data_IF_118781090883
#
_entry.id   IF_118781090883
#
_cell.length_a   1.000
_cell.length_b   1.000
_cell.length_c   1.000
_cell.angle_alpha   90.00
_cell.angle_beta   90.00
_cell.angle_gamma   90.00
#
_symmetry.space_group_name_H-M   'P 1'
#
loop_
_entity.id
_entity.type
_entity.pdbx_description
1 polymer ?
#
# COMPACT_ATOMS: atom_id res chain seq x y z
N UNK A 1 4.69 -4.06 3.68
CA UNK A 1 5.80 -5.18 4.47
C UNK A 1 6.06 -6.88 4.08
N UNK A 2 7.31 -7.01 4.41
CA UNK A 2 7.78 -8.59 3.85
C UNK A 2 7.58 -9.44 5.36
N UNK A 3 7.36 -10.82 5.12
CA UNK A 3 7.45 -11.24 5.78
C UNK A 3 8.22 -12.91 5.24
N UNK A 4 9.05 -13.48 6.53
CA UNK A 4 9.64 -14.64 5.54
C UNK A 4 8.37 -15.88 5.73
N UNK A 5 8.13 -16.69 4.80
CA UNK A 5 6.94 -18.33 4.90
C UNK A 5 7.78 -18.73 4.45
N UNK A 6 8.84 -19.55 4.96
CA UNK A 6 9.19 -20.81 4.66
C UNK A 6 10.54 -21.07 3.51
N UNK A 7 10.04 -20.35 2.23
CA UNK A 7 11.03 -20.25 1.71
C UNK A 7 11.27 -19.09 1.08
N UNK A 8 12.84 -18.49 0.69
CA UNK A 8 13.25 -17.19 0.46
C UNK A 8 13.20 -16.57 -0.64
N UNK A 9 13.02 -17.83 -2.43
CA UNK A 9 12.70 -17.49 -2.91
C UNK A 9 11.36 -17.32 -3.42
N UNK A 10 10.49 -17.37 -2.75
CA UNK A 10 8.94 -17.12 -2.49
C UNK A 10 8.59 -15.80 -1.50
N UNK A 11 9.11 -14.95 -1.92
CA UNK A 11 8.97 -13.98 -1.43
C UNK A 11 7.56 -13.22 -1.16
N UNK A 12 6.55 -13.25 -0.34
CA UNK A 12 5.49 -12.18 -0.05
C UNK A 12 5.78 -11.27 0.33
N UNK A 13 5.02 -9.95 -0.20
CA UNK A 13 4.28 -8.47 0.13
C UNK A 13 3.43 -8.47 0.37
N UNK A 14 2.86 -7.90 1.95
CA UNK A 14 1.89 -8.15 2.18
C UNK A 14 1.51 -6.46 1.85
N UNK A 15 1.04 -5.83 0.80
CA UNK A 15 0.24 -4.46 0.37
C UNK A 15 -1.21 -4.50 1.07
N UNK A 16 -0.76 -2.93 1.69
CA UNK A 16 -2.45 -3.07 2.56
C UNK A 16 -2.29 -1.51 2.40
N UNK A 17 -3.75 -1.31 2.39
CA UNK A 17 -4.24 0.33 2.43
C UNK A 17 -4.83 0.68 3.79
N UNK A 18 -4.73 1.56 4.77
CA UNK A 18 -5.19 1.98 5.13
C UNK A 18 -5.98 3.37 5.69
N UNK A 19 -7.12 3.76 5.95
CA UNK A 19 -7.81 4.87 6.06
C UNK A 19 -7.02 5.96 7.28
N UNK A 20 -6.74 7.03 6.73
CA UNK A 20 -5.75 8.10 7.65
C UNK A 20 -6.42 8.65 8.33
N UNK A 21 -7.82 8.58 8.74
CA UNK A 21 -8.76 9.29 9.96
C UNK A 21 -8.76 8.00 11.44
N UNK A 22 -9.67 6.88 10.69
CA UNK A 22 -9.85 6.10 11.32
C UNK A 22 -9.03 5.03 11.74
N UNK A 23 -7.76 4.92 10.76
CA UNK A 23 -6.56 3.83 11.25
C UNK A 23 -7.29 2.51 10.51
N UNK A 24 -8.57 2.31 9.93
CA UNK A 24 -9.18 1.24 9.75
C UNK A 24 -8.07 0.21 8.34
N UNK A 25 -7.96 -1.05 8.82
CA UNK A 25 -7.48 -1.38 7.39
C UNK A 25 -8.78 -1.56 6.09
N UNK A 26 -8.54 -0.93 4.96
CA UNK A 26 -9.42 -0.88 3.81
C UNK A 26 -9.74 -1.89 2.87
N UNK A 27 -8.08 -2.65 2.67
CA UNK A 27 -8.02 -3.75 2.12
C UNK A 27 -6.58 -4.04 1.90
N UNK A 28 -5.76 -5.42 1.64
CA UNK A 28 -5.03 -5.95 1.50
C UNK A 28 -4.74 -7.14 0.19
N UNK A 29 -3.87 -7.20 -0.25
CA UNK A 29 -3.24 -7.72 -1.22
C UNK A 29 -1.82 -8.72 -0.56
N UNK A 30 -1.71 -10.13 -1.17
CA UNK A 30 -0.25 -10.57 -0.95
C UNK A 30 0.28 -11.00 -2.18
N UNK A 31 1.24 -10.31 -2.53
CA UNK A 31 2.05 -10.05 -3.76
C UNK A 31 3.16 -9.97 -4.01
N UNK A 32 4.39 -9.89 -4.95
CA UNK A 32 5.33 -9.74 -5.56
C UNK A 32 5.75 -7.90 -5.11
N UNK A 33 7.19 -7.78 -4.60
CA UNK A 33 7.12 -6.26 -5.03
C UNK A 33 6.82 -6.02 -6.59
N UNK A 34 5.76 -5.81 -6.98
CA UNK A 34 5.49 -6.07 -8.23
C UNK A 34 3.70 -4.93 -8.26
N UNK A 35 4.81 -4.08 -9.73
CA UNK A 35 3.21 -2.93 -10.11
C UNK A 35 2.27 -3.87 -10.11
N UNK A 36 2.10 -5.02 -10.25
CA UNK A 36 0.83 -6.14 -10.46
C UNK A 36 -0.11 -5.97 -9.76
N UNK A 37 0.64 -6.34 -8.26
CA UNK A 37 0.17 -6.66 -7.22
C UNK A 37 -0.36 -5.12 -6.66
N UNK A 38 -0.07 -3.67 -6.57
CA UNK A 38 -0.68 -2.61 -6.49
C UNK A 38 -1.88 -2.27 -7.31
N UNK A 39 -1.65 -2.93 -8.74
CA UNK A 39 -2.86 -2.89 -9.65
C UNK A 39 -4.21 -3.29 -8.52
N UNK A 40 -3.73 -4.80 -8.25
CA UNK A 40 -4.84 -5.97 -7.96
C UNK A 40 -5.48 -4.83 -6.08
N UNK A 41 -4.21 -4.19 -5.76
CA UNK A 41 -4.92 -3.69 -4.75
C UNK A 41 -5.78 -2.49 -5.00
N UNK A 42 -5.28 -1.40 -6.08
CA UNK A 42 -6.03 -0.50 -6.69
C UNK A 42 -7.51 -0.87 -6.84
N UNK A 43 -7.56 -2.31 -7.72
CA UNK A 43 -9.05 -2.67 -8.07
C UNK A 43 -9.56 -2.29 -6.57
N UNK A 44 -9.32 -3.32 -5.79
CA UNK A 44 -10.03 -3.70 -4.44
C UNK A 44 -10.67 -2.06 -3.26
N UNK A 45 -9.90 -1.18 -4.14
CA UNK A 45 -9.83 0.06 -3.33
C UNK A 45 -11.07 0.93 -4.24
N UNK A 46 -11.04 0.39 -5.84
CA UNK A 46 -12.07 1.44 -6.64
C UNK A 46 -13.42 1.82 -5.70
N UNK A 47 -14.19 0.24 -5.36
CA UNK A 47 -15.08 0.34 -3.80
C UNK A 47 -15.22 2.07 -3.01
N UNK A 48 -14.42 2.27 -2.46
CA UNK A 48 -13.84 3.35 -1.55
C UNK A 48 -13.63 4.73 -2.45
N UNK A 49 -14.60 5.79 -1.72
CA UNK A 49 -14.34 7.27 -2.01
C UNK A 49 -12.87 7.74 -2.11
N UNK A 50 -12.16 7.40 -2.45
CA UNK A 50 -10.53 7.97 -1.80
C UNK A 50 -10.40 9.12 -3.07
N UNK A 51 -9.90 10.29 -1.61
CA UNK A 51 -9.59 11.61 -2.12
C UNK A 51 -7.82 11.72 -2.40
N UNK A 52 -7.37 11.35 -1.24
CA UNK A 52 -5.87 11.20 -1.60
C UNK A 52 -5.50 9.93 -1.03
N UNK A 53 -4.17 9.53 -1.56
CA UNK A 53 -3.02 8.41 -1.40
C UNK A 53 -2.10 8.78 -1.19
N UNK A 54 -1.72 8.38 0.19
CA UNK A 54 -0.37 9.08 0.83
C UNK A 54 0.55 7.77 0.67
N UNK A 55 2.19 7.72 0.08
CA UNK A 55 2.32 6.39 -0.28
C UNK A 55 4.35 6.64 -0.24
N UNK A 56 4.80 5.74 0.07
CA UNK A 56 6.67 5.89 0.27
C UNK A 56 7.28 6.51 -1.27
N UNK A 57 8.00 6.68 -1.49
CA UNK A 57 8.70 7.13 -2.56
C UNK A 57 9.19 5.81 -3.12
N UNK A 58 8.28 5.34 -4.13
CA UNK A 58 8.72 4.21 -4.78
C UNK A 58 8.02 4.28 -6.10
N UNK A 59 8.42 4.55 -7.06
CA UNK A 59 7.93 4.62 -8.27
C UNK A 59 7.07 3.76 -8.74
N UNK A 60 6.55 3.10 -8.26
CA UNK A 60 4.98 2.01 -8.81
C UNK A 60 4.25 2.61 -8.43
N UNK A 61 4.18 3.43 -7.29
CA UNK A 61 3.33 4.32 -6.98
C UNK A 61 3.08 5.80 -7.80
N UNK A 62 3.96 6.11 -8.56
CA UNK A 62 3.72 7.25 -9.39
C UNK A 62 3.05 7.11 -10.42
N UNK A 63 3.33 5.50 -11.09
CA UNK A 63 2.86 5.45 -12.00
C UNK A 63 1.55 5.27 -12.37
N UNK A 64 0.98 4.25 -10.51
CA UNK A 64 -0.35 3.83 -10.73
C UNK A 64 -1.32 4.41 -10.00
N UNK A 65 -0.56 5.40 -9.05
CA UNK A 65 -2.03 6.38 -8.38
C UNK A 65 -1.94 7.78 -9.45
N UNK A 66 -2.95 8.72 -9.23
CA UNK A 66 -3.45 9.60 -9.75
C UNK A 66 -2.45 10.88 -9.22
N UNK A 67 -1.38 11.29 -10.02
CA UNK A 67 -0.94 12.07 -9.67
C UNK A 67 -1.29 13.74 -8.56
N UNK A 68 -2.70 13.97 -9.53
CA UNK A 68 -3.38 14.95 -8.89
C UNK A 68 -3.95 14.79 -7.06
N UNK A 69 -3.85 13.43 -6.57
CA UNK A 69 -4.14 12.51 -5.40
C UNK A 69 -3.24 12.46 -5.02
N UNK A 70 -1.76 12.62 -5.40
CA UNK A 70 -0.93 11.62 -4.62
C UNK A 70 0.11 12.34 -3.73
N UNK A 71 0.30 12.32 -2.79
CA UNK A 71 1.47 12.66 -1.84
C UNK A 71 2.74 11.26 -0.98
N UNK A 72 3.43 11.86 -1.74
CA UNK A 72 4.78 10.89 -1.09
C UNK A 72 5.23 11.58 -0.46
N UNK A 73 6.15 11.44 0.82
CA UNK A 73 6.54 11.46 2.36
C UNK A 73 6.31 10.48 3.41
N UNK A 74 7.26 10.56 3.93
CA UNK A 74 7.19 9.57 5.13
C UNK A 74 6.30 10.77 6.55
N UNK A 75 5.91 11.44 6.54
CA UNK A 75 4.90 11.90 7.74
C UNK A 75 3.68 11.60 7.90
N UNK A 76 2.91 11.04 7.11
CA UNK A 76 1.77 10.22 6.97
C UNK A 76 1.77 8.95 6.87
N UNK A 77 2.65 8.33 6.41
CA UNK A 77 2.94 7.04 6.58
C UNK A 77 3.57 5.96 8.02
N UNK A 78 4.10 7.02 8.84
CA UNK A 78 4.53 6.64 10.09
C UNK A 78 3.51 6.16 10.97
N UNK A 79 2.01 5.80 10.66
CA UNK A 79 1.40 5.02 11.46
C UNK A 79 1.27 3.66 11.08
N UNK A 80 1.21 3.02 9.70
CA UNK A 80 1.69 2.31 9.10
C UNK A 80 2.44 1.50 9.79
N UNK A 81 3.95 1.66 9.92
CA UNK A 81 4.79 1.20 10.47
C UNK A 81 4.29 1.02 12.28
N UNK A 82 3.87 1.91 13.05
CA UNK A 82 3.36 1.96 14.46
C UNK A 82 2.29 1.24 14.54
N UNK A 83 1.74 0.79 13.64
CA UNK A 83 0.36 -0.36 14.11
C UNK A 83 1.22 -1.96 14.02
N UNK A 84 2.79 -2.22 13.39
CA UNK A 84 3.01 -3.57 13.05
C UNK A 84 4.15 -3.59 14.40
N UNK A 85 4.48 -2.54 15.47
CA UNK A 85 5.51 -2.67 16.44
C UNK A 85 4.37 -3.37 17.59
#
# INVERSE_FOLDING_TARGET
MWSFVGHKKNQRWLWHAIDHSTRKILAYHFGRRKDEALIALKSKLSSFNIRYYYTDDWGSYQRIVPEDSHFIGKKNTQAIERKHL
#
